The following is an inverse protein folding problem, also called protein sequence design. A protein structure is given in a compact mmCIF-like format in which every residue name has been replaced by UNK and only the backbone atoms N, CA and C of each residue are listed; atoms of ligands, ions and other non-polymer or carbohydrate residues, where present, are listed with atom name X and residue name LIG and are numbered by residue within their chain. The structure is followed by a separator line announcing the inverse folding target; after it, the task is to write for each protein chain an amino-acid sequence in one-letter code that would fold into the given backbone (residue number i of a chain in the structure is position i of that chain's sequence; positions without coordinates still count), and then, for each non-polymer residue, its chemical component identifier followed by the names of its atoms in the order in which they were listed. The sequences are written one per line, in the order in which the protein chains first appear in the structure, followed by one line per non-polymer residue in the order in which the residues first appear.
data_IF_590833563343
#
_entry.id   IF_590833563343
#
_cell.length_a   1.000
_cell.length_b   1.000
_cell.length_c   1.000
_cell.angle_alpha   90.00
_cell.angle_beta   90.00
_cell.angle_gamma   90.00
#
_symmetry.space_group_name_H-M   'P 1'
#
loop_
_entity.id
_entity.type
_entity.pdbx_description
1 polymer ?
#
# COMPACT_ATOMS: atom_id res chain seq x y z
N UNK A 1 14.96 46.16 48.07
CA UNK A 1 15.90 45.05 47.79
C UNK A 1 14.56 44.41 47.19
N UNK A 2 13.93 44.01 45.91
CA UNK A 2 12.76 43.19 45.23
C UNK A 2 13.44 41.81 44.71
N UNK A 3 13.36 41.05 45.54
CA UNK A 3 13.65 39.63 44.69
C UNK A 3 13.43 38.96 43.36
N UNK A 4 14.36 38.80 43.26
CA UNK A 4 13.71 38.16 41.78
C UNK A 4 13.49 36.23 41.67
N UNK A 5 12.33 36.61 41.48
CA UNK A 5 11.71 35.20 41.75
C UNK A 5 11.72 34.03 40.62
N UNK A 6 12.72 33.28 40.13
CA UNK A 6 12.72 32.72 38.56
C UNK A 6 11.77 31.56 38.70
N UNK A 7 10.82 31.58 38.07
CA UNK A 7 9.55 29.94 37.40
C UNK A 7 10.16 29.67 36.62
N UNK A 8 10.85 28.63 36.80
CA UNK A 8 11.53 27.85 35.48
C UNK A 8 10.37 26.52 35.45
N UNK A 9 9.76 27.45 34.24
CA UNK A 9 8.83 26.42 33.26
C UNK A 9 9.26 24.72 33.16
N UNK A 10 9.45 23.91 33.35
CA UNK A 10 9.54 22.65 33.40
C UNK A 10 8.94 21.66 31.97
N UNK A 11 9.06 22.71 30.68
CA UNK A 11 8.20 21.76 29.32
C UNK A 11 8.41 20.40 28.81
N UNK A 12 7.91 19.54 29.61
CA UNK A 12 8.23 17.75 29.32
C UNK A 12 7.35 17.27 28.24
N UNK A 13 7.82 17.58 27.10
CA UNK A 13 7.05 17.33 25.43
C UNK A 13 7.19 16.20 25.19
N UNK A 14 6.13 15.17 26.43
CA UNK A 14 5.77 14.25 26.03
C UNK A 14 5.10 13.35 24.35
N UNK A 15 6.02 13.56 23.44
CA UNK A 15 5.43 12.62 22.07
C UNK A 15 4.39 11.46 22.30
N UNK A 16 3.36 11.92 22.36
CA UNK A 16 2.24 11.25 22.21
C UNK A 16 2.50 10.35 20.67
N UNK A 17 2.98 9.71 20.47
CA UNK A 17 3.31 8.69 19.23
C UNK A 17 1.10 7.76 19.18
N UNK A 18 0.88 8.83 18.44
CA UNK A 18 -0.56 8.35 18.25
C UNK A 18 -0.49 7.23 16.86
N UNK A 19 -0.98 5.71 17.04
CA UNK A 19 -0.95 5.08 16.01
C UNK A 19 -1.74 5.54 14.71
N UNK A 20 -1.32 6.08 14.07
CA UNK A 20 -2.18 6.35 12.41
C UNK A 20 -2.58 5.39 11.79
N UNK A 21 -3.97 5.68 12.28
CA UNK A 21 -5.34 4.74 11.61
C UNK A 21 -4.73 4.41 9.91
N UNK A 22 -3.87 3.71 9.58
CA UNK A 22 -3.33 3.19 8.42
C UNK A 22 -4.59 3.54 7.45
N UNK A 23 -4.77 4.57 6.37
CA UNK A 23 -5.69 4.68 5.50
C UNK A 23 -5.44 3.96 4.41
N UNK A 24 -7.09 3.88 4.03
CA UNK A 24 -7.12 2.74 3.04
C UNK A 24 -7.68 3.75 1.88
N UNK A 25 -6.75 3.76 0.59
CA UNK A 25 -7.21 4.35 -0.78
C UNK A 25 -7.68 3.76 -1.40
N UNK A 26 -9.33 3.57 -2.11
CA UNK A 26 -9.68 3.13 -2.84
C UNK A 26 -10.08 3.75 -4.39
N UNK A 27 -9.44 3.32 -5.51
CA UNK A 27 -9.44 3.32 -6.52
C UNK A 27 -9.69 2.35 -7.49
N UNK A 28 -10.70 2.92 -8.57
CA UNK A 28 -11.03 2.35 -10.07
C UNK A 28 -9.86 1.11 -10.15
N UNK A 29 -10.25 -0.10 -10.71
CA UNK A 29 -9.33 -1.18 -10.96
C UNK A 29 -8.44 -0.67 -12.70
N UNK A 30 -9.22 0.46 -13.23
CA UNK A 30 -8.62 0.92 -14.55
C UNK A 30 -7.05 1.05 -13.97
N UNK A 31 -6.74 1.70 -12.80
CA UNK A 31 -5.54 2.36 -11.99
C UNK A 31 -4.74 1.69 -12.03
N UNK A 32 -4.39 0.23 -12.29
CA UNK A 32 -3.59 -0.70 -11.98
C UNK A 32 -2.46 -0.64 -13.26
N UNK A 33 -2.60 -0.50 -14.41
CA UNK A 33 -1.43 -0.55 -15.71
C UNK A 33 -0.76 0.34 -14.86
N UNK A 34 -1.38 2.20 -14.62
CA UNK A 34 -0.37 3.06 -14.22
C UNK A 34 0.40 2.88 -13.62
N UNK A 35 0.44 2.09 -12.64
CA UNK A 35 1.28 1.73 -11.55
C UNK A 35 2.86 1.27 -11.99
N UNK A 36 2.63 0.86 -12.97
CA UNK A 36 3.80 0.53 -13.99
C UNK A 36 4.57 1.48 -14.59
N UNK A 37 4.38 2.76 -14.17
CA UNK A 37 4.66 4.06 -15.10
C UNK A 37 5.09 5.17 -13.96
N UNK A 38 3.94 5.53 -13.94
CA UNK A 38 3.56 6.90 -13.05
C UNK A 38 4.80 6.91 -11.54
N UNK A 39 5.36 7.42 -11.76
CA UNK A 39 5.94 8.06 -10.13
C UNK A 39 4.07 8.10 -9.14
N UNK A 40 4.78 7.89 -8.10
CA UNK A 40 3.62 7.75 -6.54
C UNK A 40 2.71 9.39 -6.77
N UNK A 41 3.24 10.41 -6.47
CA UNK A 41 3.31 11.68 -6.86
C UNK A 41 2.32 12.22 -8.03
N UNK A 42 2.81 11.50 -9.54
CA UNK A 42 1.51 11.45 -10.84
C UNK A 42 0.23 10.67 -10.70
N UNK A 43 1.02 9.74 -9.71
CA UNK A 43 -0.43 8.68 -9.22
C UNK A 43 -1.55 9.06 -8.86
N UNK A 44 -1.42 9.81 -7.47
CA UNK A 44 -1.94 9.66 -6.26
C UNK A 44 -2.73 11.38 -6.88
N UNK A 45 -1.49 12.23 -8.04
CA UNK A 45 -2.61 13.47 -9.03
C UNK A 45 -3.39 13.09 -9.82
N UNK A 46 -3.06 11.88 -10.46
CA UNK A 46 -4.19 11.70 -11.40
C UNK A 46 -5.09 10.44 -10.78
N UNK A 47 -4.88 9.54 -9.56
CA UNK A 47 -6.14 8.82 -9.43
C UNK A 47 -5.92 9.33 -7.86
N UNK A 48 -6.48 10.16 -7.44
CA UNK A 48 -6.57 10.57 -5.99
C UNK A 48 -7.75 9.97 -5.15
N UNK A 49 -8.30 8.86 -5.62
CA UNK A 49 -9.13 8.07 -5.03
C UNK A 49 -10.31 8.47 -4.22
N UNK A 50 -10.70 7.46 -2.87
CA UNK A 50 -11.46 7.98 -2.16
C UNK A 50 -10.66 7.22 -0.68
N UNK A 51 -10.38 8.34 -0.09
CA UNK A 51 -10.27 7.78 1.87
C UNK A 51 -10.69 7.13 2.53
N UNK A 52 -10.69 6.21 2.82
CA UNK A 52 -11.75 5.39 4.08
C UNK A 52 -10.72 4.85 5.05
N UNK A 53 -11.12 4.89 6.45
CA UNK A 53 -10.36 4.52 7.90
C UNK A 53 -9.94 2.90 7.58
N UNK A 54 -11.38 2.55 7.41
CA UNK A 54 -12.04 0.85 7.69
C UNK A 54 -12.62 0.24 6.72
N UNK A 55 -12.50 1.14 5.90
CA UNK A 55 -13.18 0.19 4.34
C UNK A 55 -14.87 0.02 4.34
N UNK A 56 -15.05 0.72 5.78
CA UNK A 56 -17.05 0.66 5.79
C UNK A 56 -17.90 1.13 5.15
N UNK A 57 -18.88 0.88 4.79
CA UNK A 57 -19.38 1.37 3.21
C UNK A 57 -19.13 1.30 1.76
N UNK A 58 -17.86 0.20 1.81
CA UNK A 58 -17.56 0.28 0.14
C UNK A 58 -18.52 -0.90 -0.32
N UNK A 59 -18.72 -0.31 -1.63
CA UNK A 59 -19.81 -1.13 -2.80
C UNK A 59 -19.52 -2.86 -3.04
N UNK A 60 -20.41 -3.09 -2.90
CA UNK A 60 -20.32 -4.66 -2.78
C UNK A 60 -19.48 -5.24 -3.90
N UNK A 61 -18.43 -6.08 -4.10
CA UNK A 61 -17.63 -6.52 -4.98
C UNK A 61 -16.75 -6.97 -5.06
N UNK A 62 -16.10 -6.94 -5.90
CA UNK A 62 -14.37 -7.70 -6.09
C UNK A 62 -13.39 -6.69 -5.67
N UNK A 63 -12.72 -6.57 -4.80
CA UNK A 63 -11.53 -5.81 -4.91
C UNK A 63 -10.15 -6.55 -4.99
N UNK A 64 -9.15 -5.73 -5.53
CA UNK A 64 -7.50 -6.13 -5.17
C UNK A 64 -6.72 -5.48 -3.75
N UNK A 65 -6.61 -5.89 -2.97
CA UNK A 65 -6.23 -5.44 -2.13
C UNK A 65 -4.37 -5.55 -2.05
N UNK A 66 -4.11 -4.24 -2.31
CA UNK A 66 -2.57 -4.05 -1.92
C UNK A 66 -2.33 -3.51 -0.80
N UNK A 67 -1.54 -3.76 0.07
CA UNK A 67 -0.49 -3.53 1.50
C UNK A 67 0.96 -3.24 1.37
N UNK A 68 1.77 -1.60 1.73
CA UNK A 68 2.71 -2.18 1.77
C UNK A 68 3.43 -1.22 2.97
N UNK A 69 3.91 -1.14 4.05
CA UNK A 69 3.98 -1.11 4.87
C UNK A 69 2.84 -0.12 5.49
N UNK A 70 2.71 1.52 5.28
CA UNK A 70 1.74 1.62 6.06
C UNK A 70 0.74 2.24 4.77
N UNK A 71 1.18 2.26 3.33
CA UNK A 71 0.31 2.25 2.43
C UNK A 71 -0.61 1.20 1.94
N UNK A 72 -1.95 0.88 1.93
CA UNK A 72 -3.27 0.80 1.61
C UNK A 72 -3.72 0.98 0.66
N UNK A 73 -3.76 0.24 -0.67
CA UNK A 73 -5.17 0.14 -1.83
C UNK A 73 -5.87 -0.34 -2.10
N UNK A 74 -7.11 -0.42 -2.36
CA UNK A 74 -8.59 -0.93 -2.99
C UNK A 74 -8.27 -0.66 -4.45
N UNK A 75 -8.26 -1.47 -5.01
CA UNK A 75 -8.76 -1.21 -6.74
C UNK A 75 -9.88 -2.00 -6.76
N UNK A 76 -11.61 -1.11 -7.47
CA UNK A 76 -12.32 -1.85 -7.61
C UNK A 76 -13.73 -1.29 -7.02
N UNK A 77 -14.93 -1.31 -7.08
CA UNK A 77 -15.23 -2.91 -7.24
C UNK A 77 -15.30 -3.45 -8.58
N UNK A 78 -14.90 -4.22 -8.87
CA UNK A 78 -15.09 -5.29 -9.87
C UNK A 78 -16.18 -6.54 -9.94
N UNK A 79 -17.01 -6.66 -10.82
CA UNK A 79 -18.26 -7.28 -10.48
C UNK A 79 -17.78 -9.43 -11.17
N UNK A 80 -17.21 -9.90 -11.30
CA UNK A 80 -16.80 -10.67 -11.82
C UNK A 80 -15.56 -10.83 -11.06
N UNK A 81 -15.54 -12.13 -10.48
CA UNK A 81 -14.01 -12.78 -9.58
C UNK A 81 -12.77 -13.23 -10.59
N UNK A 82 -13.40 -13.85 -11.83
CA UNK A 82 -12.23 -14.04 -12.74
C UNK A 82 -11.63 -12.39 -13.37
N UNK A 83 -12.57 -11.92 -13.70
CA UNK A 83 -11.99 -10.60 -13.71
C UNK A 83 -11.04 -9.72 -12.84
N UNK A 84 -11.29 -10.08 -11.17
CA UNK A 84 -10.49 -9.80 -10.58
C UNK A 84 -9.05 -10.32 -10.21
N UNK A 85 -9.06 -11.66 -10.55
CA UNK A 85 -7.98 -12.22 -10.47
C UNK A 85 -6.95 -12.04 -11.73
N UNK A 86 -7.96 -11.75 -12.77
CA UNK A 86 -7.21 -11.06 -13.90
C UNK A 86 -5.95 -9.72 -13.38
N UNK A 87 -6.95 -9.57 -12.82
CA UNK A 87 -6.31 -7.34 -12.52
C UNK A 87 -5.25 -7.68 -11.11
N UNK A 88 -5.99 -8.82 -10.64
CA UNK A 88 -4.74 -9.33 -9.40
C UNK A 88 -3.29 -9.69 -10.38
N UNK A 89 -2.94 -10.32 -11.25
CA UNK A 89 -2.18 -11.13 -11.61
C UNK A 89 -1.46 -9.93 -12.62
N UNK A 90 -1.87 -9.14 -13.37
CA UNK A 90 -1.54 -7.81 -13.53
C UNK A 90 -0.52 -7.02 -12.92
N UNK A 91 -1.22 -6.47 -11.40
CA UNK A 91 -0.86 -6.35 -10.40
C UNK A 91 0.46 -6.69 -9.92
N UNK A 92 0.16 -7.78 -9.79
CA UNK A 92 1.44 -9.07 -9.04
C UNK A 92 2.77 -9.17 -10.16
N UNK A 93 2.53 -9.22 -11.46
CA UNK A 93 2.85 -8.93 -12.46
C UNK A 93 4.39 -7.56 -12.70
N UNK A 94 3.91 -6.42 -12.56
CA UNK A 94 4.08 -5.07 -12.06
C UNK A 94 4.77 -5.31 -11.21
N UNK A 95 4.41 -6.21 -9.86
CA UNK A 95 5.19 -5.90 -8.48
C UNK A 95 6.28 -6.53 -8.55
N UNK A 96 6.29 -7.95 -9.11
CA UNK A 96 7.67 -8.78 -9.38
C UNK A 96 8.69 -8.50 -9.99
N UNK A 97 8.15 -7.70 -11.57
CA UNK A 97 9.73 -6.65 -12.02
C UNK A 97 10.36 -5.96 -11.76
N UNK A 98 9.68 -5.36 -10.33
CA UNK A 98 10.09 -4.42 -9.35
C UNK A 98 11.13 -5.09 -7.95
N UNK A 99 10.63 -6.03 -7.36
CA UNK A 99 11.42 -6.72 -6.39
C UNK A 99 12.43 -7.33 -6.78
N UNK A 100 13.05 -7.64 -8.20
CA UNK A 100 13.28 -7.86 -8.98
C UNK A 100 14.66 -7.06 -9.03
N UNK A 101 13.99 -5.68 -9.24
CA UNK A 101 14.69 -4.47 -9.07
C UNK A 101 15.48 -4.09 -7.87
N UNK A 102 14.47 -4.60 -6.83
CA UNK A 102 14.41 -3.59 -5.38
C UNK A 102 13.92 -4.90 -4.65
N UNK A 103 14.70 -5.83 -4.12
CA UNK A 103 14.62 -6.68 -3.27
C UNK A 103 13.50 -6.66 -1.63
N UNK A 104 14.12 -5.62 -1.24
CA UNK A 104 13.31 -4.63 -0.21
C UNK A 104 12.06 -4.10 -0.16
N UNK A 105 11.38 -4.34 -1.35
CA UNK A 105 10.12 -4.24 -1.78
C UNK A 105 8.77 -5.46 -1.56
N UNK A 106 10.10 -6.86 -1.11
CA UNK A 106 9.13 -8.26 -1.50
C UNK A 106 8.22 -8.29 0.01
N UNK A 107 8.57 -7.56 0.67
CA UNK A 107 7.13 -6.76 2.02
C UNK A 107 6.57 -6.94 1.58
N UNK A 108 5.09 -7.29 0.87
CA UNK A 108 3.72 -6.31 0.39
C UNK A 108 3.22 -7.51 0.74
N UNK A 109 1.89 -7.24 0.68
CA UNK A 109 0.66 -8.28 0.73
C UNK A 109 -0.09 -7.89 -0.66
N UNK A 110 -0.92 -8.39 -1.28
CA UNK A 110 -1.22 -8.73 -2.49
C UNK A 110 -2.43 -9.89 -2.51
N UNK A 111 -3.87 -9.30 -2.55
CA UNK A 111 -4.51 -10.05 -2.01
C UNK A 111 -6.52 -9.96 -2.92
N UNK A 112 -6.67 -10.43 -3.04
CA UNK A 112 -8.43 -10.40 -3.94
C UNK A 112 -9.12 -10.81 -2.80
N UNK A 113 -9.92 -9.77 -2.11
CA UNK A 113 -11.31 -9.69 -1.11
C UNK A 113 -12.24 -9.29 -2.02
N UNK A 114 -13.17 -9.50 -0.89
CA UNK A 114 -14.83 -9.84 -1.45
C UNK A 114 -16.02 -8.85 -0.89
N UNK A 115 -15.79 -7.26 -0.87
CA UNK A 115 -16.62 -6.36 -0.27
C UNK A 115 -18.13 -6.88 -0.32
N UNK A 116 -19.33 -6.99 1.09
CA UNK A 116 -18.18 -6.32 2.31
C UNK A 116 -17.70 -7.98 3.16
N UNK A 117 -17.38 -8.91 2.91
CA UNK A 117 -17.53 -9.86 3.57
C UNK A 117 -16.03 -10.33 4.46
N UNK A 118 -14.78 -9.63 3.43
CA UNK A 118 -13.80 -9.45 3.81
C UNK A 118 -13.25 -7.98 4.33
N UNK A 119 -13.99 -7.37 5.35
CA UNK A 119 -13.72 -6.24 6.01
C UNK A 119 -12.58 -6.32 6.94
N UNK A 120 -12.28 -7.43 7.23
CA UNK A 120 -11.76 -7.91 8.39
C UNK A 120 -10.07 -8.16 7.91
N UNK A 121 -10.17 -8.66 6.83
CA UNK A 121 -8.75 -8.62 6.45
C UNK A 121 -8.25 -6.89 6.04
N UNK A 122 -8.97 -5.95 5.50
CA UNK A 122 -8.79 -4.86 5.11
C UNK A 122 -8.25 -3.60 6.75
N UNK A 123 -9.07 -4.19 7.30
CA UNK A 123 -8.66 -3.23 8.50
C UNK A 123 -7.73 -3.72 9.66
N UNK A 124 -7.24 -4.83 9.17
CA UNK A 124 -6.06 -5.24 10.08
C UNK A 124 -5.93 -5.41 11.36
N UNK A 125 -7.18 -6.35 11.36
CA UNK A 125 -7.76 -7.07 12.85
C UNK A 125 -7.11 -8.61 12.45
N UNK A 126 -6.82 -9.18 11.64
CA UNK A 126 -6.47 -10.08 11.34
C UNK A 126 -4.38 -10.31 10.69
N UNK A 127 -4.13 -10.84 12.11
CA UNK A 127 -2.98 -11.27 12.09
C UNK A 127 -2.30 -12.51 11.14
N UNK A 128 -1.19 -12.53 10.30
CA UNK A 128 -1.30 -13.16 9.03
C UNK A 128 -0.33 -14.40 9.68
N UNK A 129 -0.80 -15.87 9.57
CA UNK A 129 -0.66 -17.01 9.90
C UNK A 129 0.40 -17.41 8.47
N UNK A 130 1.47 -17.04 8.61
CA UNK A 130 2.22 -17.69 7.33
C UNK A 130 1.63 -18.79 6.54
N UNK A 131 1.57 -19.43 5.46
CA UNK A 131 2.32 -20.27 4.69
C UNK A 131 3.10 -20.08 3.78
N UNK A 132 4.13 -20.77 4.14
CA UNK A 132 5.31 -21.18 2.93
C UNK A 132 4.99 -21.64 1.83
N UNK A 133 5.14 -21.44 0.97
CA UNK A 133 5.50 -21.98 -0.56
C UNK A 133 6.31 -22.14 -1.65
N UNK A 134 7.46 -22.53 -2.28
CA UNK A 134 8.76 -22.68 -2.65
C UNK A 134 8.57 -21.84 -3.99
N UNK A 135 9.81 -21.27 -3.90
CA UNK A 135 10.22 -20.40 -5.46
C UNK A 135 10.66 -21.70 -6.30
N UNK A 136 10.89 -21.61 -7.45
CA UNK A 136 11.81 -21.59 -8.90
C UNK A 136 12.34 -20.42 -9.50
N UNK A 137 13.88 -20.80 -9.91
CA UNK A 137 15.12 -19.96 -10.43
C UNK A 137 13.93 -20.54 -11.98
N UNK A 138 14.73 -18.95 -12.82
CA UNK A 138 15.27 -18.69 -13.83
C UNK A 138 14.92 -17.42 -14.66
N UNK A 139 15.64 -16.28 -15.42
CA UNK A 139 16.74 -16.66 -15.98
C UNK A 139 17.44 -15.01 -16.80
N UNK A 140 18.40 -14.41 -16.69
CA UNK A 140 19.14 -13.13 -16.62
C UNK A 140 18.45 -12.89 -18.53
N UNK A 141 17.53 -11.82 -18.56
CA UNK A 141 18.35 -11.04 -19.90
C UNK A 141 17.81 -9.24 -19.76
N UNK A 142 18.71 -8.51 -19.95
CA UNK A 142 18.78 -7.11 -20.64
C UNK A 142 17.31 -6.07 -20.51
N UNK A 143 17.42 -5.32 -19.83
CA UNK A 143 17.24 -3.90 -19.42
C UNK A 143 16.16 -3.01 -20.59
N UNK A 144 15.42 -2.81 -20.63
CA UNK A 144 15.10 -1.15 -20.99
C UNK A 144 14.96 -0.19 -19.52
N UNK A 145 15.21 0.61 -19.60
CA UNK A 145 15.65 1.57 -18.98
C UNK A 145 13.90 1.86 -18.21
N UNK A 146 13.11 1.03 -17.24
CA UNK A 146 11.61 1.80 -17.05
C UNK A 146 12.03 2.00 -15.22
N UNK A 147 12.35 3.39 -15.18
CA UNK A 147 12.27 4.02 -14.16
C UNK A 147 10.70 4.20 -13.34
N UNK A 148 10.23 2.91 -13.28
CA UNK A 148 8.79 3.18 -13.79
C UNK A 148 7.70 3.07 -12.15
N UNK A 149 8.30 1.92 -11.75
CA UNK A 149 6.97 1.76 -10.53
C UNK A 149 7.78 1.89 -9.01
N UNK A 150 8.90 1.69 -8.69
CA UNK A 150 9.62 2.57 -7.24
C UNK A 150 11.14 2.80 -7.90
N UNK A 151 11.68 3.83 -8.76
CA UNK A 151 12.10 4.78 -8.71
C UNK A 151 12.08 5.81 -6.99
N UNK A 152 10.67 5.72 -7.09
CA UNK A 152 10.15 6.65 -5.86
C UNK A 152 9.88 5.81 -4.54
N UNK A 153 9.75 4.82 -4.78
CA UNK A 153 10.14 4.25 -2.79
C UNK A 153 11.40 3.98 -2.54
N UNK A 154 12.32 4.41 -3.06
CA UNK A 154 13.61 4.77 -2.93
C UNK A 154 13.67 5.97 -2.26
N UNK A 155 12.19 6.63 -2.27
CA UNK A 155 12.39 7.58 -1.52
C UNK A 155 11.85 7.94 0.64
N UNK A 156 11.07 6.27 0.30
CA UNK A 156 10.31 6.42 1.59
C UNK A 156 10.75 5.55 2.81
N UNK A 157 12.10 4.44 2.79
CA UNK A 157 12.65 3.84 3.54
C UNK A 157 14.13 4.14 3.45
N UNK A 158 14.79 5.48 4.33
CA UNK A 158 14.51 6.23 4.26
C UNK A 158 15.46 7.25 4.25
N UNK A 159 16.23 7.39 3.00
CA UNK A 159 17.04 8.15 2.57
C UNK A 159 16.96 8.58 1.27
#
# INVERSE_FOLDING_TARGET
MKTRIALTVLLTGSFISLPLAASIRILEETAIPYTRFLSKAEFDQRFPGEVHRDGTGLAAGWYIFYSQESLRYLFGPVALRATGQDYLGELRTILADVVDQRPALSDHTLRLVQMPYDLDIISGQRAETSRDSPEPKAEEQKKPESSGFWGLLKRLFGF
#
